data_IF_435486075941
#
_entry.id   IF_435486075941
#
_cell.length_a   1.000
_cell.length_b   1.000
_cell.length_c   1.000
_cell.angle_alpha   90.00
_cell.angle_beta   90.00
_cell.angle_gamma   90.00
#
_symmetry.space_group_name_H-M   'P 1'
#
loop_
_entity.id
_entity.type
_entity.pdbx_description
1 polymer ?
#
# COMPACT_ATOMS: atom_id res chain seq x y z
N UNK A 1 -2.48 -15.79 10.31
CA UNK A 1 -1.99 -14.59 10.53
C UNK A 1 -0.68 -14.55 11.58
N UNK A 2 -1.13 -14.82 12.42
CA UNK A 2 -0.66 -14.78 14.02
C UNK A 2 0.94 -15.02 13.83
N UNK A 3 0.97 -15.67 13.33
CA UNK A 3 3.23 -15.90 13.11
C UNK A 3 3.69 -15.20 12.01
N UNK A 4 2.53 -14.43 11.25
CA UNK A 4 3.38 -13.24 10.46
C UNK A 4 3.92 -11.77 11.36
N UNK A 5 2.52 -12.22 12.58
CA UNK A 5 3.25 -10.53 13.82
C UNK A 5 3.89 -10.83 14.80
N UNK A 6 4.44 -12.43 14.70
CA UNK A 6 5.29 -12.67 15.76
C UNK A 6 6.49 -12.37 15.52
N UNK A 7 7.08 -11.16 17.25
CA UNK A 7 8.35 -10.67 17.15
C UNK A 7 8.73 -9.80 15.79
N UNK A 8 7.59 -9.27 14.33
CA UNK A 8 7.63 -8.45 13.77
C UNK A 8 8.26 -6.90 14.41
N UNK A 9 8.86 -6.54 13.91
CA UNK A 9 9.71 -4.70 13.89
C UNK A 9 8.47 -3.56 13.63
N UNK A 10 7.76 -4.31 12.25
CA UNK A 10 7.31 -3.71 11.13
C UNK A 10 6.17 -4.25 10.53
N UNK A 11 5.04 -4.03 10.55
CA UNK A 11 3.70 -4.64 9.72
C UNK A 11 3.47 -3.60 8.80
N UNK A 12 3.25 -4.14 7.61
CA UNK A 12 2.44 -3.54 6.66
C UNK A 12 1.24 -4.05 5.82
N UNK A 13 -0.16 -4.10 6.79
CA UNK A 13 -0.99 -4.94 6.00
C UNK A 13 -1.46 -4.70 5.00
N UNK A 14 -1.67 -5.00 3.65
CA UNK A 14 -2.12 -4.65 2.39
C UNK A 14 -3.40 -5.54 2.02
N UNK A 15 -4.19 -4.70 1.32
CA UNK A 15 -5.47 -5.00 0.80
C UNK A 15 -5.30 -6.49 -0.31
N UNK A 16 -6.56 -7.31 -0.08
CA UNK A 16 -6.81 -8.50 -0.33
C UNK A 16 -6.63 -8.92 -2.40
N UNK A 17 -6.10 -8.14 -2.87
CA UNK A 17 -5.70 -7.69 -4.16
C UNK A 17 -4.55 -8.66 -4.88
N UNK A 18 -5.02 -10.06 -4.91
CA UNK A 18 -3.59 -10.70 -5.13
C UNK A 18 -2.94 -10.28 -6.76
N UNK A 19 -1.74 -10.46 -6.90
CA UNK A 19 -0.67 -9.96 -8.41
C UNK A 19 -1.81 -10.87 -9.35
N UNK A 20 -1.96 -12.11 -9.77
CA UNK A 20 -2.61 -12.51 -10.76
C UNK A 20 -4.30 -12.15 -10.72
N UNK A 21 -4.97 -11.64 -9.82
CA UNK A 21 -6.28 -10.95 -10.04
C UNK A 21 -5.96 -9.62 -11.26
N UNK A 22 -4.97 -9.13 -10.71
CA UNK A 22 -4.74 -7.63 -11.42
C UNK A 22 -4.30 -7.81 -12.50
N UNK A 23 -3.64 -8.74 -13.32
CA UNK A 23 -2.95 -9.26 -14.55
C UNK A 23 -4.08 -9.90 -15.01
N UNK A 24 -5.24 -10.21 -14.63
CA UNK A 24 -6.33 -10.80 -15.51
C UNK A 24 -7.00 -9.65 -15.99
N UNK A 25 -7.37 -8.91 -14.55
CA UNK A 25 -8.03 -7.25 -14.88
C UNK A 25 -7.38 -6.48 -15.89
N UNK A 26 -6.37 -6.40 -15.80
CA UNK A 26 -5.38 -5.92 -17.07
C UNK A 26 -5.58 -6.42 -18.32
N UNK A 27 -6.03 -7.91 -18.70
CA UNK A 27 -6.47 -8.43 -19.69
C UNK A 27 -7.34 -8.07 -20.24
N UNK A 28 -8.58 -7.96 -19.30
CA UNK A 28 -10.02 -7.96 -19.66
C UNK A 28 -10.40 -6.39 -19.92
N UNK A 29 -9.81 -5.63 -19.19
CA UNK A 29 -9.93 -4.37 -19.65
C UNK A 29 -9.24 -3.78 -21.21
N UNK A 30 -7.76 -4.15 -21.37
CA UNK A 30 -7.02 -4.15 -22.50
C UNK A 30 -8.22 -4.85 -24.12
N UNK A 31 -9.12 -5.82 -23.58
CA UNK A 31 -9.82 -6.53 -24.82
C UNK A 31 -11.63 -5.90 -24.81
N UNK A 32 -11.46 -4.40 -23.45
CA UNK A 32 -12.73 -4.37 -23.24
C UNK A 32 -14.10 -4.96 -23.00
N UNK A 33 -13.76 -6.41 -22.52
CA UNK A 33 -14.56 -7.16 -21.84
C UNK A 33 -15.01 -6.67 -20.52
N UNK A 34 -16.31 -6.35 -20.53
CA UNK A 34 -17.10 -5.63 -19.22
C UNK A 34 -17.78 -6.86 -18.67
N UNK A 35 -18.20 -7.61 -19.22
CA UNK A 35 -18.78 -9.06 -18.73
C UNK A 35 -18.04 -9.56 -17.58
N UNK A 36 -16.60 -10.11 -18.45
CA UNK A 36 -15.36 -10.21 -17.98
C UNK A 36 -14.94 -9.34 -16.49
N UNK A 37 -15.10 -8.97 -16.31
CA UNK A 37 -14.96 -7.95 -15.52
C UNK A 37 -15.50 -7.89 -14.10
N UNK A 38 -17.08 -7.95 -14.79
CA UNK A 38 -18.12 -8.04 -13.38
C UNK A 38 -17.51 -9.60 -12.83
N UNK A 39 -17.64 -10.52 -13.83
CA UNK A 39 -17.59 -12.08 -13.55
C UNK A 39 -16.13 -12.15 -12.33
N UNK A 40 -15.12 -11.66 -12.51
CA UNK A 40 -13.84 -11.13 -11.77
C UNK A 40 -14.12 -10.23 -10.64
N UNK A 41 -14.60 -9.31 -10.67
CA UNK A 41 -14.96 -8.63 -9.09
C UNK A 41 -16.32 -9.58 -8.44
N UNK A 42 -17.64 -10.24 -8.84
CA UNK A 42 -17.57 -11.25 -8.44
C UNK A 42 -16.80 -12.58 -7.58
N UNK A 43 -15.96 -13.14 -8.28
CA UNK A 43 -15.07 -14.05 -7.79
C UNK A 43 -14.29 -13.26 -6.33
N UNK A 44 -13.85 -12.06 -6.68
CA UNK A 44 -13.13 -11.72 -6.04
C UNK A 44 -13.62 -11.09 -4.53
N UNK A 45 -14.64 -11.09 -4.59
CA UNK A 45 -15.70 -10.41 -3.43
C UNK A 45 -15.66 -12.01 -2.57
N UNK A 46 -16.17 -13.36 -3.57
CA UNK A 46 -16.35 -14.39 -2.79
C UNK A 46 -15.20 -14.97 -2.43
N UNK A 47 -14.10 -14.41 -2.55
CA UNK A 47 -12.81 -14.73 -2.34
C UNK A 47 -12.54 -14.01 -0.65
N UNK A 48 -12.70 -13.06 -0.93
CA UNK A 48 -12.37 -12.24 0.31
C UNK A 48 -13.27 -12.35 1.67
N UNK A 49 -14.24 -12.46 1.00
CA UNK A 49 -15.21 -12.88 2.46
C UNK A 49 -15.18 -13.88 3.19
N UNK A 50 -13.92 -15.42 2.41
CA UNK A 50 -13.44 -16.13 3.54
C UNK A 50 -11.97 -15.82 4.33
N UNK A 51 -11.62 -14.52 4.18
CA UNK A 51 -10.37 -13.80 4.67
C UNK A 51 -10.65 -12.43 5.91
N UNK A 52 -12.22 -12.61 6.50
CA UNK A 52 -12.13 -11.34 7.00
C UNK A 52 -11.44 -11.78 8.21
N UNK A 53 -11.00 -12.44 8.45
CA UNK A 53 -10.31 -12.73 9.71
C UNK A 53 -9.22 -11.94 10.01
N UNK A 54 -8.46 -11.51 8.57
CA UNK A 54 -6.82 -11.39 8.27
C UNK A 54 -6.77 -9.45 8.02
N UNK A 55 -7.88 -8.97 9.33
CA UNK A 55 -7.23 -7.85 9.80
C UNK A 55 -6.43 -7.56 11.06
N UNK A 56 -5.76 -6.46 10.81
CA UNK A 56 -4.48 -5.98 11.86
C UNK A 56 -5.54 -5.00 12.65
N UNK A 57 -5.75 -6.09 13.42
CA UNK A 57 -6.33 -5.66 15.28
C UNK A 57 -4.98 -5.88 16.28
N UNK A 58 -5.86 -4.89 17.57
CA UNK A 58 -5.00 -4.51 18.45
C UNK A 58 -4.02 -5.93 18.48
N UNK A 59 -4.90 -7.10 18.93
CA UNK A 59 -4.61 -8.16 19.88
C UNK A 59 -3.57 -8.69 18.70
N UNK A 60 -3.72 -8.97 17.45
CA UNK A 60 -2.34 -9.44 16.82
C UNK A 60 -1.09 -8.20 16.87
N UNK A 61 -1.41 -7.04 16.90
CA UNK A 61 -0.02 -5.59 17.30
C UNK A 61 0.50 -6.10 18.75
N UNK A 62 -0.20 -7.20 19.46
CA UNK A 62 0.26 -7.21 20.54
C UNK A 62 1.35 -8.55 20.50
N UNK A 63 1.26 -9.30 19.98
CA UNK A 63 1.82 -10.85 19.43
C UNK A 63 3.61 -9.67 18.58
N UNK A 64 3.69 -8.69 18.09
CA UNK A 64 4.60 -7.90 17.80
C UNK A 64 5.58 -8.15 18.46
N UNK A 65 6.68 -7.43 18.52
CA UNK A 65 7.96 -7.12 18.81
C UNK A 65 7.86 -5.77 20.28
N UNK A 66 7.68 -6.69 21.25
CA UNK A 66 7.16 -5.89 22.63
C UNK A 66 5.83 -5.16 22.50
N UNK A 67 5.10 -5.98 21.23
CA UNK A 67 3.71 -4.68 21.23
C UNK A 67 4.10 -3.39 20.11
N UNK A 68 5.00 -2.86 20.10
CA UNK A 68 5.11 -2.11 19.58
C UNK A 68 5.70 -1.99 18.02
N UNK A 69 5.64 -2.44 16.97
CA UNK A 69 5.93 -2.35 15.46
C UNK A 69 4.91 -1.41 15.35
N UNK A 70 5.96 -0.59 13.96
CA UNK A 70 5.61 0.06 13.26
C UNK A 70 4.48 -0.24 12.24
N UNK A 71 3.05 -0.05 12.34
CA UNK A 71 2.48 0.09 11.30
C UNK A 71 2.47 1.11 10.28
N UNK A 72 2.70 0.49 9.21
CA UNK A 72 2.96 1.27 7.79
C UNK A 72 1.09 0.98 6.51
N UNK A 73 1.31 1.84 5.75
CA UNK A 73 -0.16 1.66 5.13
C UNK A 73 0.68 2.42 3.83
N UNK A 74 0.81 2.16 2.45
CA UNK A 74 0.87 3.22 1.75
C UNK A 74 -0.40 3.82 0.67
N UNK A 75 -1.56 4.32 1.78
CA UNK A 75 -2.57 4.69 1.24
C UNK A 75 -3.14 5.02 0.22
N UNK A 76 -4.78 4.77 0.00
CA UNK A 76 -5.82 4.65 1.20
C UNK A 76 -5.58 3.56 1.91
N UNK A 77 -6.59 3.25 3.13
CA UNK A 77 -6.71 2.16 4.00
C UNK A 77 -7.74 1.52 3.88
N UNK A 78 -8.47 0.44 4.39
CA UNK A 78 -9.33 -0.07 4.15
C UNK A 78 -9.43 -0.70 6.04
N UNK A 79 -10.31 0.87 6.38
CA UNK A 79 -10.25 0.97 7.59
C UNK A 79 -11.84 0.51 8.62
N UNK A 80 -11.93 -0.74 8.94
CA UNK A 80 -12.70 -1.29 9.53
C UNK A 80 -14.18 -0.33 10.17
N UNK A 81 -15.08 -0.28 10.11
CA UNK A 81 -16.06 0.60 10.37
C UNK A 81 -15.65 1.72 10.52
N UNK A 82 -15.08 2.36 9.10
CA UNK A 82 -14.83 3.60 9.35
C UNK A 82 -14.76 4.24 7.59
N UNK A 83 -13.73 3.31 6.99
CA UNK A 83 -13.77 3.82 5.18
C UNK A 83 -15.02 2.47 4.42
N UNK A 84 -14.91 0.93 5.15
CA UNK A 84 -15.42 -0.24 5.26
C UNK A 84 -16.24 -0.38 6.28
N UNK A 85 -16.95 -1.59 6.16
CA UNK A 85 -17.69 -2.58 7.11
C UNK A 85 -16.52 -3.07 7.73
N UNK A 86 -15.86 -4.12 7.12
CA UNK A 86 -14.87 -4.88 7.31
C UNK A 86 -13.47 -4.42 6.44
N UNK A 87 -12.58 -4.46 6.92
CA UNK A 87 -11.19 -3.79 6.62
C UNK A 87 -10.15 -4.47 6.76
N UNK A 88 -8.97 -3.74 6.36
CA UNK A 88 -7.70 -4.40 6.34
C UNK A 88 -6.73 -4.06 8.02
N UNK A 89 -7.46 -2.79 8.65
CA UNK A 89 -7.18 -2.68 9.73
C UNK A 89 -8.13 -2.46 11.07
N UNK A 90 -7.41 -2.45 12.14
CA UNK A 90 -8.99 -1.87 13.06
C UNK A 90 -8.63 -0.40 12.98
N UNK A 91 -9.85 0.79 13.18
CA UNK A 91 -9.80 1.72 13.39
C UNK A 91 -8.97 2.72 14.39
N UNK A 92 -8.57 1.43 16.11
CA UNK A 92 -7.82 1.88 17.07
C UNK A 92 -6.46 1.78 16.77
N UNK A 93 -5.84 0.77 15.77
CA UNK A 93 -5.10 0.93 15.13
C UNK A 93 -4.09 1.83 14.26
N UNK A 94 -4.94 1.75 13.42
CA UNK A 94 -5.27 3.24 12.45
C UNK A 94 -4.58 4.03 12.73
N UNK A 95 -5.56 4.84 13.54
CA UNK A 95 -5.90 6.16 14.16
C UNK A 95 -4.39 6.12 14.86
N UNK A 96 -3.88 4.77 16.06
CA UNK A 96 -2.48 5.02 16.70
C UNK A 96 -1.37 5.43 15.66
N UNK A 97 -1.62 5.36 14.66
CA UNK A 97 -0.25 5.18 13.74
C UNK A 97 -0.37 6.18 12.18
N UNK A 98 -1.81 6.67 12.14
CA UNK A 98 -2.14 7.70 11.61
C UNK A 98 -1.10 8.85 11.33
N UNK A 99 0.06 9.64 11.98
CA UNK A 99 0.95 10.69 11.29
C UNK A 99 1.86 9.70 10.87
N UNK A 100 2.53 8.39 11.29
CA UNK A 100 3.44 7.84 10.99
C UNK A 100 3.23 7.41 9.24
N UNK A 101 1.78 6.69 9.27
CA UNK A 101 1.15 6.40 7.58
C UNK A 101 1.57 7.69 7.13
N UNK A 102 0.85 9.37 6.89
CA UNK A 102 0.94 9.98 6.53
C UNK A 102 1.97 11.00 5.89
N UNK A 103 2.99 10.57 7.31
CA UNK A 103 4.89 10.62 7.14
C UNK A 103 5.29 9.88 5.69
N UNK A 104 5.01 8.49 5.65
CA UNK A 104 4.97 7.76 4.82
C UNK A 104 4.49 8.07 3.21
N UNK A 105 3.39 8.30 3.59
CA UNK A 105 2.80 8.85 2.11
C UNK A 105 3.03 9.71 1.38
N UNK A 106 3.89 10.97 2.14
CA UNK A 106 4.42 12.44 2.13
C UNK A 106 5.91 12.15 1.09
N UNK A 107 6.67 10.56 1.33
CA UNK A 107 7.68 10.37 0.49
C UNK A 107 7.16 9.81 -0.78
N UNK A 108 6.04 9.46 -1.27
CA UNK A 108 5.76 9.07 -2.42
C UNK A 108 6.27 9.92 -3.75
N UNK A 109 5.78 11.32 -3.75
CA UNK A 109 6.41 12.19 -4.63
C UNK A 109 7.95 12.23 -4.91
N UNK A 110 8.87 11.80 -3.72
CA UNK A 110 10.09 11.30 -3.95
C UNK A 110 10.96 10.29 -4.49
N UNK A 111 10.02 9.14 -4.40
CA UNK A 111 9.90 8.14 -4.83
C UNK A 111 9.57 7.93 -6.37
N UNK A 112 8.24 8.58 -6.76
CA UNK A 112 7.65 8.93 -8.10
C UNK A 112 8.61 9.64 -8.57
N UNK A 113 9.21 10.67 -8.68
CA UNK A 113 10.27 11.57 -9.06
C UNK A 113 11.42 10.87 -9.56
N UNK A 114 12.22 9.97 -8.62
CA UNK A 114 13.26 9.86 -9.06
C UNK A 114 12.58 8.11 -9.73
N UNK A 115 11.55 7.33 -9.85
CA UNK A 115 11.57 6.77 -10.95
C UNK A 115 11.15 6.96 -12.46
N UNK A 116 10.48 8.43 -12.13
CA UNK A 116 10.70 9.11 -13.35
C UNK A 116 11.83 9.35 -14.07
N UNK A 117 12.75 10.30 -13.19
CA UNK A 117 13.71 10.18 -13.66
C UNK A 117 14.78 9.34 -14.15
N UNK A 118 14.90 7.92 -13.33
CA UNK A 118 15.41 6.95 -14.10
C UNK A 118 15.20 6.62 -15.67
N UNK A 119 13.83 6.49 -15.49
CA UNK A 119 13.10 6.17 -17.31
C UNK A 119 13.39 7.04 -17.79
N UNK A 120 13.38 8.24 -17.51
CA UNK A 120 14.45 9.37 -18.42
C UNK A 120 15.45 9.45 -18.95
N UNK A 121 16.27 9.10 -17.93
CA UNK A 121 17.99 9.52 -17.89
C UNK A 121 18.92 8.37 -17.30
N UNK A 122 19.87 7.83 -18.78
CA UNK A 122 20.50 6.58 -18.56
C UNK A 122 21.39 6.64 -16.97
N UNK A 123 21.89 7.73 -16.61
CA UNK A 123 22.80 7.86 -15.60
C UNK A 123 22.14 8.99 -14.84
N UNK A 124 21.00 8.75 -14.55
CA UNK A 124 20.04 10.03 -13.55
C UNK A 124 21.21 10.53 -12.38
N UNK A 125 21.39 9.48 -12.04
CA UNK A 125 22.60 10.11 -10.52
C UNK A 125 23.54 10.93 -11.35
N UNK A 126 24.26 11.11 -12.09
CA UNK A 126 24.86 12.16 -12.66
C UNK A 126 23.81 13.40 -13.04
N UNK A 127 22.42 13.50 -13.73
CA UNK A 127 21.91 14.42 -13.60
C UNK A 127 21.63 14.92 -12.10
N UNK A 128 21.11 14.61 -11.06
CA UNK A 128 21.15 14.68 -10.25
C UNK A 128 21.97 15.85 -9.58
N UNK A 129 23.74 14.87 -9.68
CA UNK A 129 24.36 15.63 -8.97
C UNK A 129 24.83 17.14 -9.65
N UNK A 130 24.98 17.08 -10.75
CA UNK A 130 24.64 18.10 -11.78
C UNK A 130 23.59 19.41 -11.51
N UNK A 131 22.29 18.91 -11.10
CA UNK A 131 21.21 19.59 -11.11
C UNK A 131 21.40 20.94 -9.96
N UNK A 132 22.26 19.76 -8.37
CA UNK A 132 22.61 20.13 -7.41
C UNK A 132 23.73 20.63 -7.36
N UNK A 133 24.79 21.13 -8.33
CA UNK A 133 25.77 21.70 -8.23
C UNK A 133 25.52 23.09 -9.15
N UNK A 134 24.76 23.04 -10.14
CA UNK A 134 24.34 24.43 -10.85
C UNK A 134 23.20 25.04 -10.02
N UNK A 135 22.87 24.63 -8.76
CA UNK A 135 21.74 25.44 -8.04
C UNK A 135 21.10 26.17 -8.68
N UNK A 136 20.43 25.45 -9.62
CA UNK A 136 19.04 26.09 -10.72
C UNK A 136 18.03 26.66 -9.80
N UNK A 137 17.66 27.94 -9.57
CA UNK A 137 16.59 28.80 -9.06
C UNK A 137 15.26 27.91 -9.80
N UNK A 138 14.06 27.69 -9.48
CA UNK A 138 13.19 27.01 -9.50
C UNK A 138 11.96 28.17 -10.60
N UNK A 139 11.76 27.63 -11.48
CA UNK A 139 11.40 29.04 -12.74
C UNK A 139 9.73 28.75 -12.08
N UNK A 140 9.20 30.05 -11.08
CA UNK A 140 7.61 29.55 -10.77
C UNK A 140 6.94 30.31 -12.30
#
# INVERSE_FOLDING_TARGET
MDEAFKNADIVYPKSWAPFAVMQRRTALLKNSDKDGLKLLEQECLANNARFKDWECTEEKMKLTKGGKALYMHCLPADISGISCREGEVQASVFERYRIETYKEAGYKPYIIAAMILNNKFENAAEVLQRLYTENRKRIS
#
